data_IF_667038586703
#
_entry.id   IF_667038586703
#
_cell.length_a   1.000
_cell.length_b   1.000
_cell.length_c   1.000
_cell.angle_alpha   90.00
_cell.angle_beta   90.00
_cell.angle_gamma   90.00
#
_symmetry.space_group_name_H-M   'P 1'
#
loop_
_entity.id
_entity.type
_entity.pdbx_description
1 polymer ?
#
# COMPACT_ATOMS: atom_id res chain seq x y z
N UNK A 1 6.28 3.92 -16.24
CA UNK A 1 5.61 3.50 -15.10
C UNK A 1 4.53 2.38 -15.40
N UNK A 2 4.11 1.24 -14.26
CA UNK A 2 3.42 0.24 -14.27
C UNK A 2 2.51 0.81 -13.66
N UNK A 3 0.91 0.57 -13.50
CA UNK A 3 -0.20 1.23 -13.05
C UNK A 3 -0.38 0.83 -11.54
N UNK A 4 0.27 0.01 -11.18
CA UNK A 4 0.69 -0.38 -9.80
C UNK A 4 1.42 0.15 -8.80
N UNK A 5 2.26 1.15 -9.80
CA UNK A 5 3.14 1.81 -8.98
C UNK A 5 2.36 2.61 -8.64
N UNK A 6 1.41 3.44 -9.62
CA UNK A 6 0.85 4.91 -9.32
C UNK A 6 -0.13 4.54 -8.31
N UNK A 7 -0.65 3.45 -7.97
CA UNK A 7 -2.06 3.38 -6.81
C UNK A 7 -1.14 3.52 -5.97
N UNK A 8 0.33 2.55 -5.70
CA UNK A 8 0.70 1.98 -4.74
C UNK A 8 1.25 3.61 -4.56
N UNK A 9 2.04 4.57 -4.90
CA UNK A 9 2.23 6.30 -4.38
C UNK A 9 1.43 6.89 -3.87
N UNK A 10 0.16 6.71 -4.90
CA UNK A 10 -1.37 7.08 -4.41
C UNK A 10 -1.41 6.28 -2.57
N UNK A 11 -1.97 5.66 -2.67
CA UNK A 11 -1.65 4.65 -1.15
C UNK A 11 -0.81 4.95 -0.38
N UNK A 12 0.03 5.25 -0.37
CA UNK A 12 1.40 5.40 0.64
C UNK A 12 1.28 6.74 0.98
N UNK A 13 0.76 8.11 -0.25
CA UNK A 13 0.63 9.31 0.66
C UNK A 13 -0.72 9.46 1.07
N UNK A 14 -1.80 8.77 1.05
CA UNK A 14 -3.21 8.54 1.73
C UNK A 14 -2.32 8.17 3.32
N UNK A 15 -2.07 6.82 3.30
CA UNK A 15 -1.66 6.47 4.71
C UNK A 15 -0.82 7.19 5.40
N UNK A 16 0.22 7.88 4.79
CA UNK A 16 1.19 9.19 5.42
C UNK A 16 0.16 10.14 5.88
N UNK A 17 -0.96 10.49 5.30
CA UNK A 17 -1.47 11.56 5.30
C UNK A 17 -2.58 11.39 6.78
N UNK A 18 -2.75 10.25 6.56
CA UNK A 18 -3.96 9.50 7.57
C UNK A 18 -3.06 9.63 8.52
N UNK A 19 -1.72 8.88 8.92
CA UNK A 19 -1.14 8.63 10.31
C UNK A 19 -0.73 9.96 10.79
N UNK A 20 -0.60 11.28 10.02
CA UNK A 20 -0.04 12.43 10.47
C UNK A 20 -1.59 13.16 10.77
N UNK A 21 -2.72 12.93 10.24
CA UNK A 21 -3.89 13.26 11.14
C UNK A 21 -4.18 13.07 12.37
N UNK A 22 -3.60 11.38 12.54
CA UNK A 22 -3.98 11.24 13.88
C UNK A 22 -3.37 11.35 14.67
N UNK A 23 -1.99 11.82 14.22
CA UNK A 23 -0.79 12.44 15.25
C UNK A 23 -1.46 13.91 15.48
N UNK A 24 -1.91 14.98 14.83
CA UNK A 24 -2.70 15.47 15.35
C UNK A 24 -3.75 15.81 15.77
N UNK A 25 -4.74 14.65 15.91
CA UNK A 25 -5.81 14.06 17.08
C UNK A 25 -5.36 13.61 18.31
N UNK A 26 -3.84 13.34 18.18
CA UNK A 26 -3.17 12.41 19.58
C UNK A 26 -2.71 13.10 20.87
N UNK A 27 -3.08 15.20 20.56
CA UNK A 27 -3.20 15.76 21.52
C UNK A 27 -4.21 15.39 22.91
N UNK A 28 -5.51 14.05 22.33
CA UNK A 28 -6.96 13.79 23.03
C UNK A 28 -6.59 12.48 23.90
N UNK A 29 -5.30 11.86 22.96
CA UNK A 29 -5.21 10.35 23.43
C UNK A 29 -3.80 9.92 22.90
N UNK A 30 -2.73 9.60 24.46
CA UNK A 30 -1.26 9.25 23.89
C UNK A 30 -1.16 7.99 23.08
N UNK A 31 -1.98 7.13 22.93
CA UNK A 31 -1.96 5.56 22.59
C UNK A 31 -2.31 5.85 20.92
N UNK A 32 -2.76 7.20 20.48
CA UNK A 32 -2.85 6.85 18.94
C UNK A 32 -1.63 7.30 18.57
N UNK A 33 -0.27 7.86 19.15
CA UNK A 33 0.89 8.22 18.64
C UNK A 33 1.40 6.98 18.26
N UNK A 34 1.73 5.86 18.86
CA UNK A 34 1.84 4.50 18.79
C UNK A 34 1.40 3.89 17.34
N UNK A 35 0.02 4.05 17.25
CA UNK A 35 -0.48 3.59 16.01
C UNK A 35 -0.64 4.51 14.93
N UNK A 36 -0.29 6.04 15.15
CA UNK A 36 0.50 6.33 13.73
C UNK A 36 1.29 6.52 13.13
N UNK A 37 2.11 6.20 14.34
CA UNK A 37 3.73 5.87 13.89
C UNK A 37 3.69 4.46 13.30
N UNK A 38 2.51 3.50 13.58
CA UNK A 38 2.75 1.88 12.88
C UNK A 38 2.30 2.67 11.22
N UNK A 39 1.51 3.35 11.24
CA UNK A 39 0.93 3.69 9.94
C UNK A 39 1.93 4.32 9.40
N UNK A 40 2.26 5.12 9.67
CA UNK A 40 3.28 5.96 8.53
C UNK A 40 4.54 4.78 8.35
N UNK A 41 4.89 3.92 9.08
CA UNK A 41 6.27 2.83 8.97
C UNK A 41 5.31 2.20 7.69
N UNK A 42 4.60 1.74 7.83
CA UNK A 42 3.36 0.38 7.13
C UNK A 42 3.42 1.42 5.76
N UNK A 43 3.01 2.54 5.94
CA UNK A 43 3.17 3.76 4.38
C UNK A 43 4.53 3.31 3.87
N UNK A 44 5.60 3.63 4.11
CA UNK A 44 6.65 3.48 4.19
C UNK A 44 7.15 2.38 3.20
N UNK A 45 7.07 1.13 4.22
CA UNK A 45 6.95 -0.11 3.60
C UNK A 45 6.63 -0.16 2.10
N UNK A 46 5.62 0.66 1.97
CA UNK A 46 4.85 0.37 0.48
C UNK A 46 5.51 0.98 -0.61
N UNK A 47 6.54 1.67 -0.36
CA UNK A 47 7.72 2.21 -1.20
C UNK A 47 8.27 1.06 -1.65
N UNK A 48 8.82 -0.57 -1.01
CA UNK A 48 9.34 -1.14 -1.08
C UNK A 48 8.67 -2.29 -2.21
N UNK A 49 7.07 -2.19 -2.26
CA UNK A 49 6.70 -2.43 -3.29
C UNK A 49 6.43 -2.28 -4.83
N UNK A 50 7.15 -0.78 -4.92
CA UNK A 50 7.65 -0.15 -5.46
C UNK A 50 8.61 -0.74 -6.06
N UNK A 51 9.76 -0.49 -5.43
CA UNK A 51 10.71 -0.89 -5.76
C UNK A 51 10.94 -2.49 -6.56
N UNK A 52 10.25 -3.55 -5.46
CA UNK A 52 9.67 -4.64 -6.28
C UNK A 52 9.05 -4.96 -7.40
N UNK A 53 8.09 -3.87 -7.62
CA UNK A 53 7.53 -4.15 -8.51
C UNK A 53 8.56 -4.65 -10.02
N UNK A 54 8.97 -4.09 -10.24
CA UNK A 54 10.00 -4.63 -11.45
C UNK A 54 10.59 -5.81 -11.49
N UNK A 55 10.80 -6.33 -10.42
CA UNK A 55 11.65 -7.57 -10.06
C UNK A 55 10.76 -9.09 -10.26
N UNK A 56 10.10 -8.56 -8.68
CA UNK A 56 9.16 -9.70 -8.65
C UNK A 56 7.95 -9.57 -8.45
N UNK A 57 6.84 -8.98 -9.38
CA UNK A 57 5.27 -8.69 -9.11
C UNK A 57 4.59 -9.72 -8.14
N UNK A 58 4.51 -10.58 -7.66
CA UNK A 58 4.19 -11.27 -6.57
C UNK A 58 4.63 -10.96 -5.40
N UNK A 59 6.09 -10.75 -5.36
CA UNK A 59 6.70 -10.19 -4.01
C UNK A 59 5.77 -8.72 -3.84
N UNK A 60 5.82 -8.03 -4.56
CA UNK A 60 5.39 -6.70 -4.66
C UNK A 60 4.20 -6.45 -4.83
N UNK A 61 3.05 -7.34 -4.87
CA UNK A 61 1.73 -7.59 -4.41
C UNK A 61 1.53 -7.88 -3.20
N UNK A 62 1.82 -8.94 -2.89
CA UNK A 62 1.94 -9.38 -1.04
C UNK A 62 2.44 -8.25 -0.30
N UNK A 63 3.46 -7.45 -0.59
CA UNK A 63 3.99 -6.19 -0.20
C UNK A 63 3.01 -5.19 -0.13
N UNK A 64 2.53 -4.73 -0.83
CA UNK A 64 1.08 -3.59 -0.86
C UNK A 64 0.29 -3.92 0.39
N UNK A 65 -0.47 -5.41 0.17
CA UNK A 65 -1.18 -6.03 1.08
C UNK A 65 -0.43 -6.16 2.32
N UNK A 66 0.39 -6.20 3.32
CA UNK A 66 1.05 -5.68 4.19
C UNK A 66 1.42 -4.36 4.96
N UNK A 67 1.45 -3.48 3.85
CA UNK A 67 1.37 -1.97 3.75
C UNK A 67 0.11 -1.05 4.33
N UNK A 68 -1.05 -2.10 3.64
CA UNK A 68 -2.20 -1.61 3.18
C UNK A 68 -2.84 -2.32 4.96
N UNK A 69 -2.49 -3.43 5.19
CA UNK A 69 -3.00 -4.06 6.37
C UNK A 69 -2.21 -3.06 7.57
N UNK A 70 -0.85 -3.27 7.70
CA UNK A 70 -0.66 -2.15 8.46
C UNK A 70 -1.01 -0.69 8.48
N UNK A 71 -1.46 0.04 7.41
CA UNK A 71 -2.00 1.34 7.42
C UNK A 71 -3.42 1.08 8.14
N UNK A 72 -4.06 -0.26 7.88
CA UNK A 72 -5.16 -0.14 8.67
C UNK A 72 -5.58 -0.17 10.01
N UNK A 73 -4.43 -1.24 9.89
CA UNK A 73 -4.45 -1.64 11.92
C UNK A 73 -4.03 -0.14 12.38
N UNK A 74 -3.31 0.35 12.21
CA UNK A 74 -2.22 1.69 12.72
C UNK A 74 -3.59 2.73 12.72
N UNK A 75 -4.24 3.51 11.91
CA UNK A 75 -5.26 4.27 11.77
C UNK A 75 -6.70 4.13 11.21
N UNK A 76 -7.17 2.84 11.20
CA UNK A 76 -8.17 2.17 11.17
C UNK A 76 -9.41 3.18 10.24
N UNK A 77 -10.13 3.80 10.42
CA UNK A 77 -11.41 4.49 10.03
C UNK A 77 -10.40 5.25 8.39
N UNK A 78 -9.07 6.25 9.42
CA UNK A 78 -8.17 7.00 8.70
C UNK A 78 -7.45 6.50 7.66
N UNK A 79 -6.97 5.18 8.15
CA UNK A 79 -6.47 4.33 6.44
C UNK A 79 -7.46 3.72 5.42
N UNK A 80 -8.81 3.44 5.79
CA UNK A 80 -9.12 2.84 4.97
C UNK A 80 -9.50 3.20 3.34
N UNK A 81 -9.24 4.50 2.97
CA UNK A 81 -8.78 4.88 1.84
C UNK A 81 -7.22 4.60 1.21
N UNK A 82 -6.44 4.49 2.29
CA UNK A 82 -4.87 4.12 2.11
C UNK A 82 -5.10 2.39 1.25
N UNK A 83 -6.11 1.71 2.35
CA UNK A 83 -5.54 0.39 2.28
C UNK A 83 -6.57 0.15 0.93
N UNK A 84 -7.65 0.58 0.62
CA UNK A 84 -7.97 0.36 -0.86
C UNK A 84 -7.32 0.82 -2.18
N UNK A 85 -6.29 1.68 -1.97
CA UNK A 85 -5.50 2.35 -2.93
C UNK A 85 -4.50 0.47 -3.31
N UNK A 86 -3.90 0.32 -2.23
CA UNK A 86 -3.36 -0.76 -2.26
C UNK A 86 -3.41 -2.19 -1.98
N UNK A 87 -5.00 -1.76 -2.08
CA UNK A 87 -5.52 -3.53 -2.49
C UNK A 87 -5.65 -3.66 -4.13
N UNK A 88 -5.78 -2.41 -4.98
CA UNK A 88 -5.78 -2.19 -5.98
C UNK A 88 -4.83 -2.38 -6.53
N UNK A 89 -3.72 -1.51 -5.59
CA UNK A 89 -2.46 -1.63 -6.28
C UNK A 89 -1.30 -3.30 -6.58
N UNK A 90 -1.83 -3.97 -5.39
CA UNK A 90 -1.61 -5.34 -5.36
C UNK A 90 -2.82 -5.95 -6.44
N UNK A 91 -3.30 -5.93 -6.87
CA UNK A 91 -4.48 -6.42 -7.95
C UNK A 91 -3.47 -6.38 -9.04
N UNK A 92 -3.54 -5.34 -9.66
CA UNK A 92 -2.89 -5.10 -10.72
C UNK A 92 -1.08 -5.38 -10.74
N UNK A 93 -0.51 -5.12 -9.55
CA UNK A 93 0.88 -5.86 -9.96
C UNK A 93 1.05 -7.20 -9.97
N UNK A 94 -0.36 -8.08 -9.18
CA UNK A 94 -0.28 -9.97 -9.68
C UNK A 94 -0.22 -10.20 -11.25
N UNK A 95 -1.49 -8.66 -11.92
CA UNK A 95 -2.10 -8.80 -13.77
C UNK A 95 -0.96 -8.64 -14.31
N UNK A 96 0.20 -7.48 -14.09
CA UNK A 96 0.64 -6.76 -14.62
C UNK A 96 2.30 -8.00 -14.89
N UNK A 97 2.28 -9.00 -14.18
CA UNK A 97 2.94 -9.80 -14.12
C UNK A 97 3.25 -10.75 -14.97
N UNK A 98 4.63 -10.80 -16.07
CA UNK A 98 4.48 -11.03 -17.00
C UNK A 98 4.59 -12.14 -17.63
N UNK A 99 4.45 -13.22 -16.51
CA UNK A 99 4.25 -14.69 -16.77
C UNK A 99 2.85 -14.92 -17.24
N UNK A 100 1.69 -14.11 -16.74
CA UNK A 100 -0.01 -14.16 -17.22
C UNK A 100 0.03 -13.48 -18.37
N UNK A 101 0.68 -12.24 -18.58
CA UNK A 101 0.94 -12.01 -20.17
C UNK A 101 1.10 -12.78 -20.90
N UNK A 102 2.19 -13.58 -20.95
CA UNK A 102 2.21 -14.55 -21.89
C UNK A 102 1.39 -15.65 -22.15
N UNK A 103 0.26 -16.30 -21.30
CA UNK A 103 -0.61 -16.84 -21.43
C UNK A 103 -1.69 -16.24 -21.65
N UNK A 104 -1.72 -14.98 -21.73
CA UNK A 104 -3.23 -14.42 -22.72
C UNK A 104 -2.66 -14.01 -24.28
N UNK A 105 -1.54 -13.60 -24.22
CA UNK A 105 -0.33 -13.66 -25.79
C UNK A 105 -0.66 -14.91 -26.44
N UNK A 106 -0.76 -16.15 -25.97
CA UNK A 106 -0.52 -17.75 -26.04
C UNK A 106 -1.85 -18.59 -27.02
N UNK A 107 -2.75 -17.13 -26.64
CA UNK A 107 -4.51 -17.89 -26.42
C UNK A 107 -4.89 -17.06 -27.62
N UNK A 108 -4.58 -16.07 -28.42
CA UNK A 108 -5.17 -15.15 -29.97
C UNK A 108 -4.02 -16.71 -30.93
#
# INVERSE_FOLDING_TARGET
MRSSNILGILGIVFGFLGGFLVLLFSTIATDMITNAMIAMFASILGILGICLSNKESKIAAAQYLVAGIGVLIGISAFGILSFIFFIIAALLAFREDPKIEKIKGASQ
#
